data_IF_136434499030
#
_entry.id   IF_136434499030
#
_cell.length_a   1.000
_cell.length_b   1.000
_cell.length_c   1.000
_cell.angle_alpha   90.00
_cell.angle_beta   90.00
_cell.angle_gamma   90.00
#
_symmetry.space_group_name_H-M   'P 1'
#
loop_
_entity.id
_entity.type
_entity.pdbx_description
1 polymer ?
#
# COMPACT_ATOMS: atom_id res chain seq x y z
N UNK A 1 23.89 -35.33 55.67
CA UNK A 1 25.37 -35.01 55.15
C UNK A 1 25.73 -35.20 53.64
N UNK A 2 26.25 -34.35 53.18
CA UNK A 2 26.72 -33.97 52.27
C UNK A 2 26.07 -33.69 51.56
N UNK A 3 25.68 -32.37 50.59
CA UNK A 3 26.60 -31.26 50.06
C UNK A 3 26.67 -30.87 48.53
N UNK A 4 26.71 -30.15 48.02
CA UNK A 4 27.16 -29.26 46.83
C UNK A 4 27.02 -29.72 45.28
N UNK A 5 25.60 -28.48 44.70
CA UNK A 5 26.68 -27.33 43.88
C UNK A 5 27.20 -27.62 42.63
N UNK A 6 26.51 -27.51 41.56
CA UNK A 6 27.45 -26.33 40.54
C UNK A 6 26.10 -26.03 39.14
N UNK A 7 26.17 -24.65 39.21
CA UNK A 7 26.36 -24.17 37.95
C UNK A 7 26.10 -24.92 36.26
N UNK A 8 24.95 -24.55 35.41
CA UNK A 8 25.49 -24.67 34.22
C UNK A 8 24.60 -23.19 33.57
N UNK A 9 24.73 -22.06 33.05
CA UNK A 9 25.50 -21.25 32.19
C UNK A 9 24.29 -21.21 30.80
N UNK A 10 24.07 -19.62 31.28
CA UNK A 10 24.19 -18.64 30.30
C UNK A 10 23.53 -18.66 28.74
N UNK A 11 22.92 -17.53 28.40
CA UNK A 11 23.02 -16.77 27.23
C UNK A 11 22.38 -18.09 26.25
N UNK A 12 20.79 -17.28 25.88
CA UNK A 12 20.10 -17.46 24.45
C UNK A 12 19.85 -16.03 24.06
N UNK A 13 20.88 -15.21 23.10
CA UNK A 13 20.71 -13.60 22.68
C UNK A 13 19.30 -12.97 22.01
N UNK A 14 18.84 -12.39 22.75
CA UNK A 14 17.89 -11.59 21.92
C UNK A 14 18.36 -10.63 21.18
N UNK A 15 18.52 -11.45 19.86
CA UNK A 15 19.52 -10.25 18.74
C UNK A 15 18.25 -9.75 17.71
N UNK A 16 17.96 -8.35 18.24
CA UNK A 16 16.90 -7.70 17.57
C UNK A 16 17.57 -8.03 15.84
N UNK A 17 16.99 -8.66 14.90
CA UNK A 17 17.04 -8.94 13.44
C UNK A 17 17.29 -7.32 12.85
N UNK A 18 18.65 -6.69 13.03
CA UNK A 18 19.06 -5.53 11.85
C UNK A 18 18.64 -5.63 10.69
N UNK A 19 17.68 -5.24 9.83
CA UNK A 19 17.83 -5.48 9.13
C UNK A 19 18.83 -4.59 8.28
N UNK A 20 19.31 -5.06 7.05
CA UNK A 20 20.44 -4.29 6.27
C UNK A 20 19.76 -2.35 6.29
N UNK A 21 20.19 -1.63 6.11
CA UNK A 21 19.52 -0.53 5.71
C UNK A 21 19.69 0.28 4.58
N UNK A 22 19.60 -0.71 3.38
CA UNK A 22 19.39 -0.38 2.17
C UNK A 22 19.40 1.10 1.59
N UNK A 23 20.56 1.49 1.25
CA UNK A 23 20.58 2.87 0.75
C UNK A 23 19.27 3.13 -0.47
N UNK A 24 18.63 4.69 0.47
CA UNK A 24 16.78 4.80 -0.65
C UNK A 24 17.53 5.02 -1.88
N UNK A 25 16.82 4.11 -2.93
CA UNK A 25 16.89 4.41 -4.04
C UNK A 25 16.38 5.43 -4.36
N UNK A 26 16.63 6.50 -5.71
CA UNK A 26 15.88 7.45 -5.94
C UNK A 26 14.37 6.49 -6.87
N UNK A 27 13.15 6.70 -6.01
CA UNK A 27 12.32 6.01 -7.35
C UNK A 27 12.08 6.34 -8.81
N UNK A 28 11.87 5.59 -9.85
CA UNK A 28 12.29 6.25 -11.04
C UNK A 28 11.17 7.22 -11.57
N UNK A 29 10.96 8.43 -12.45
CA UNK A 29 10.29 8.92 -12.88
C UNK A 29 8.85 7.95 -13.06
N UNK A 30 8.74 7.62 -14.51
CA UNK A 30 7.71 6.76 -14.21
C UNK A 30 7.12 6.14 -13.60
N UNK A 31 7.33 5.34 -11.90
CA UNK A 31 7.01 4.79 -11.35
C UNK A 31 6.90 5.52 -9.98
N UNK A 32 7.05 6.64 -10.27
CA UNK A 32 6.39 7.90 -9.22
C UNK A 32 5.17 8.34 -9.97
N UNK A 33 5.04 8.60 -11.31
CA UNK A 33 3.81 9.23 -11.80
C UNK A 33 2.64 7.94 -11.47
N UNK A 34 3.26 6.55 -12.00
CA UNK A 34 2.64 5.29 -12.27
C UNK A 34 1.63 4.87 -10.55
N UNK A 35 2.31 5.11 -9.19
CA UNK A 35 1.67 5.89 -7.82
C UNK A 35 0.95 6.43 -7.65
N UNK A 36 1.43 7.86 -7.95
CA UNK A 36 1.09 9.27 -7.67
C UNK A 36 -0.58 9.07 -8.49
N UNK A 37 -0.65 8.95 -9.81
CA UNK A 37 -2.11 9.18 -10.54
C UNK A 37 -2.29 8.01 -11.17
N UNK A 38 -1.94 6.49 -11.21
CA UNK A 38 -2.83 5.69 -11.77
C UNK A 38 -3.99 5.33 -11.49
N UNK A 39 -5.03 5.74 -12.34
CA UNK A 39 -6.76 4.97 -11.84
C UNK A 39 -7.22 6.01 -10.10
N UNK A 40 -6.44 7.72 -10.23
CA UNK A 40 -6.82 8.42 -9.64
C UNK A 40 -7.79 9.08 -9.94
N UNK A 41 -8.22 9.28 -10.93
CA UNK A 41 -8.76 10.73 -11.40
C UNK A 41 -9.89 9.94 -12.99
N UNK A 42 -10.74 10.48 -13.04
CA UNK A 42 -11.53 10.17 -13.90
C UNK A 42 -11.44 9.96 -15.54
N UNK A 43 -11.38 9.36 -16.14
CA UNK A 43 -11.30 9.24 -17.96
C UNK A 43 -12.40 10.51 -18.61
N UNK A 44 -11.58 11.61 -18.80
CA UNK A 44 -12.90 12.60 -19.65
C UNK A 44 -13.08 12.03 -20.79
N UNK A 45 -12.56 11.59 -21.16
CA UNK A 45 -12.92 10.73 -22.92
C UNK A 45 -13.72 9.66 -22.35
N UNK A 46 -13.64 8.62 -21.72
CA UNK A 46 -14.55 7.63 -21.34
C UNK A 46 -16.24 8.86 -20.95
N UNK A 47 -16.15 10.00 -20.52
CA UNK A 47 -17.86 10.61 -20.21
C UNK A 47 -17.89 11.05 -21.87
N UNK A 48 -17.47 10.98 -22.41
CA UNK A 48 -17.68 11.53 -24.07
C UNK A 48 -17.97 10.11 -25.20
N UNK A 49 -18.02 9.26 -24.31
CA UNK A 49 -17.77 8.26 -25.02
C UNK A 49 -16.63 7.70 -26.26
N UNK A 50 -15.70 8.43 -25.74
CA UNK A 50 -14.29 8.49 -26.77
C UNK A 50 -12.53 7.72 -26.38
N UNK A 51 -12.99 7.49 -25.22
CA UNK A 51 -11.92 6.40 -24.71
C UNK A 51 -12.06 5.11 -25.53
N UNK A 52 -10.33 4.92 -26.50
CA UNK A 52 -10.41 3.58 -27.07
C UNK A 52 -9.75 2.56 -26.01
N UNK A 53 -9.18 2.90 -25.05
CA UNK A 53 -8.22 2.28 -24.18
C UNK A 53 -9.42 1.90 -23.23
N UNK A 54 -10.63 1.64 -23.19
CA UNK A 54 -11.74 1.37 -22.32
C UNK A 54 -11.63 -0.49 -22.73
N UNK A 55 -11.41 -0.99 -23.45
CA UNK A 55 -11.50 -2.15 -23.98
C UNK A 55 -10.29 -2.48 -25.05
N UNK A 56 -9.55 -3.26 -25.19
CA UNK A 56 -8.87 -3.79 -23.53
C UNK A 56 -8.87 -2.72 -22.62
N UNK A 57 -9.15 -2.92 -21.44
CA UNK A 57 -9.16 -2.32 -20.32
C UNK A 57 -7.15 -1.56 -20.28
N UNK A 58 -6.77 -0.61 -20.94
CA UNK A 58 -5.35 -0.03 -20.66
C UNK A 58 -5.52 1.48 -20.01
N UNK A 59 -6.94 1.88 -20.06
CA UNK A 59 -6.62 3.73 -19.78
C UNK A 59 -5.99 3.50 -18.36
N UNK A 60 -5.27 4.67 -18.36
CA UNK A 60 -4.30 5.20 -17.23
C UNK A 60 -5.67 5.14 -16.17
N UNK A 61 -6.64 6.33 -16.23
CA UNK A 61 -7.75 6.90 -15.48
C UNK A 61 -8.88 6.06 -15.26
N UNK A 62 -9.63 6.06 -14.47
CA UNK A 62 -11.16 4.90 -13.85
C UNK A 62 -11.85 5.28 -14.94
N UNK A 63 -12.97 4.63 -14.82
CA UNK A 63 -13.83 4.14 -15.59
C UNK A 63 -15.00 4.40 -15.20
N UNK A 64 -15.05 4.03 -13.94
CA UNK A 64 -16.37 3.45 -12.81
C UNK A 64 -16.13 3.56 -11.67
N UNK A 65 -16.52 4.24 -10.67
CA UNK A 65 -16.23 4.20 -9.02
C UNK A 65 -15.54 2.90 -8.59
N UNK A 66 -15.87 1.72 -9.17
CA UNK A 66 -14.94 0.69 -8.12
C UNK A 66 -13.73 0.22 -9.11
N UNK A 67 -12.92 1.02 -9.78
CA UNK A 67 -12.19 1.14 -10.65
C UNK A 67 -10.86 2.57 -9.83
N UNK A 68 -11.50 3.42 -9.25
CA UNK A 68 -10.84 4.38 -9.03
C UNK A 68 -10.16 3.60 -7.65
N UNK A 69 -8.80 4.42 -7.35
CA UNK A 69 -8.13 4.10 -6.41
C UNK A 69 -7.73 5.11 -5.99
N UNK A 70 -7.14 5.45 -4.63
CA UNK A 70 -6.95 6.61 -3.36
C UNK A 70 -5.58 6.79 -3.83
N UNK A 71 -5.10 7.87 -3.75
CA UNK A 71 -3.10 8.40 -4.07
C UNK A 71 -2.87 7.51 -2.43
N UNK A 72 -1.74 6.64 -2.58
CA UNK A 72 -1.05 6.15 -1.36
C UNK A 72 -0.10 7.92 -0.79
N UNK A 73 -0.30 8.01 0.40
CA UNK A 73 0.35 9.22 1.31
C UNK A 73 0.81 8.90 2.08
N UNK A 74 2.47 9.05 2.15
CA UNK A 74 3.52 8.92 3.26
C UNK A 74 3.07 10.18 4.21
N UNK A 75 2.81 9.85 5.26
CA UNK A 75 2.77 11.37 6.48
C UNK A 75 3.82 11.09 7.13
N UNK A 76 3.98 11.92 8.22
CA UNK A 76 5.03 12.65 8.69
C UNK A 76 6.34 11.66 9.73
N UNK A 77 4.99 10.91 10.27
CA UNK A 77 4.84 9.93 11.11
C UNK A 77 5.53 8.85 10.34
N UNK A 78 5.76 8.48 9.43
CA UNK A 78 5.88 7.28 8.36
C UNK A 78 5.07 6.09 8.30
N UNK A 79 3.69 6.59 8.88
CA UNK A 79 2.52 5.76 8.31
C UNK A 79 1.55 6.20 7.31
N UNK A 80 1.31 5.55 6.42
CA UNK A 80 0.45 5.65 5.14
C UNK A 80 -1.07 6.37 5.21
N UNK A 81 -1.72 6.70 4.63
CA UNK A 81 -2.90 7.23 4.33
C UNK A 81 -3.87 5.95 5.13
N UNK A 82 -3.73 4.80 4.66
CA UNK A 82 -4.34 3.68 4.39
C UNK A 82 -3.34 2.03 4.51
N UNK A 83 -3.48 1.16 5.14
CA UNK A 83 -2.63 0.18 5.01
C UNK A 83 -2.77 -0.80 3.79
N UNK A 84 -1.57 -0.79 3.55
CA UNK A 84 -1.40 -2.38 1.91
C UNK A 84 -1.74 -3.63 2.22
N UNK A 85 -1.71 -3.71 3.46
CA UNK A 85 -2.34 -5.16 4.08
C UNK A 85 -3.52 -5.57 4.43
N UNK A 86 -3.81 -4.85 5.52
CA UNK A 86 -5.55 -4.24 5.79
C UNK A 86 -6.81 -4.25 5.01
N UNK A 87 -7.75 -5.25 4.51
CA UNK A 87 -8.52 -4.22 3.52
C UNK A 87 -9.50 -3.94 4.35
N UNK A 88 -10.26 -3.23 3.67
CA UNK A 88 -11.67 -2.55 4.77
C UNK A 88 -12.58 -3.52 4.29
N UNK A 89 -13.35 -3.84 5.28
CA UNK A 89 -15.05 -5.11 5.13
C UNK A 89 -16.10 -4.15 4.83
N UNK A 90 -15.91 -2.84 4.80
CA UNK A 90 -17.05 -2.23 4.55
C UNK A 90 -17.00 -1.56 3.47
N UNK A 91 -15.62 -1.62 2.26
CA UNK A 91 -16.17 -1.05 1.15
C UNK A 91 -16.85 -2.26 0.49
N UNK A 92 -17.69 -1.51 -0.74
CA UNK A 92 -18.67 -2.10 -1.14
C UNK A 92 -17.71 -2.19 -2.48
N UNK A 93 -17.12 -4.02 -3.23
CA UNK A 93 -16.94 -3.48 -4.23
C UNK A 93 -17.54 -3.36 -5.49
N UNK A 94 -18.71 -3.52 -5.62
CA UNK A 94 -19.75 -3.55 -6.90
C UNK A 94 -19.72 -2.07 -7.14
N UNK A 95 -20.30 -0.97 -6.14
CA UNK A 95 -20.21 0.73 -6.10
C UNK A 95 -19.10 1.26 -6.53
N UNK A 96 -17.93 0.56 -5.78
CA UNK A 96 -16.43 1.57 -5.54
C UNK A 96 -16.87 2.47 -3.98
N UNK A 97 -17.50 1.81 -3.08
CA UNK A 97 -18.04 3.08 -2.19
C UNK A 97 -17.45 2.71 -1.16
N UNK A 98 -17.14 3.49 -0.18
CA UNK A 98 -16.60 3.39 1.24
C UNK A 98 -17.59 4.28 2.49
N UNK A 99 -18.36 3.50 3.54
CA UNK A 99 -18.81 4.79 4.32
C UNK A 99 -18.00 4.96 5.31
N UNK A 100 -16.80 5.01 5.08
CA UNK A 100 -15.70 5.51 6.04
C UNK A 100 -15.18 6.82 5.18
N UNK A 101 -15.35 6.90 3.82
CA UNK A 101 -14.96 7.57 3.14
C UNK A 101 -13.57 7.93 2.06
N UNK A 102 -12.63 8.07 1.92
CA UNK A 102 -11.99 8.33 1.33
C UNK A 102 -10.19 8.36 2.75
N UNK A 103 -10.93 8.15 4.10
CA UNK A 103 -9.95 8.37 5.32
C UNK A 103 -9.41 6.85 5.67
#
# INVERSE_FOLDING_TARGET
MRERNAQTTSNDNNMPSEAPVLPAQTEKPQHYAYLKEFRTQQCPLFLQHKCTQHRPFTCFNWHFMNQRRRRPIRRRDGSFNYSPDNYCNKYDEASGHCPDGEE
#
